data_IF_131870606880
#
_entry.id   IF_131870606880
#
_cell.length_a   1.000
_cell.length_b   1.000
_cell.length_c   1.000
_cell.angle_alpha   90.00
_cell.angle_beta   90.00
_cell.angle_gamma   90.00
#
_symmetry.space_group_name_H-M   'P 1'
#
loop_
_entity.id
_entity.type
_entity.pdbx_description
1 polymer ?
#
# COMPACT_ATOMS: atom_id res chain seq x y z
N UNK A 1 -20.19 -22.46 -33.05
CA UNK A 1 -18.72 -22.53 -33.07
C UNK A 1 -18.38 -21.07 -33.30
N UNK A 2 -18.13 -20.16 -32.54
CA UNK A 2 -17.07 -19.79 -30.72
C UNK A 2 -17.67 -18.85 -29.69
N UNK A 3 -18.05 -20.09 -28.62
CA UNK A 3 -18.29 -19.80 -27.20
C UNK A 3 -17.44 -19.32 -26.26
N UNK A 4 -16.97 -18.18 -26.37
CA UNK A 4 -16.05 -17.33 -26.05
C UNK A 4 -15.84 -16.17 -25.13
N UNK A 5 -16.88 -15.44 -24.79
CA UNK A 5 -17.31 -14.39 -24.40
C UNK A 5 -17.35 -14.33 -23.23
N UNK A 6 -16.44 -14.94 -22.37
CA UNK A 6 -16.27 -14.87 -20.92
C UNK A 6 -15.32 -14.15 -20.68
N UNK A 7 -15.20 -13.74 -19.06
CA UNK A 7 -14.32 -12.47 -18.41
C UNK A 7 -13.69 -11.61 -18.72
N UNK A 8 -14.52 -10.77 -19.00
CA UNK A 8 -13.97 -9.46 -18.86
C UNK A 8 -15.02 -8.31 -18.25
N UNK A 9 -15.77 -8.85 -17.35
CA UNK A 9 -16.32 -8.58 -16.53
C UNK A 9 -15.32 -7.52 -15.52
N UNK A 10 -14.91 -6.67 -15.48
CA UNK A 10 -14.00 -5.59 -14.84
C UNK A 10 -14.41 -5.63 -13.63
N UNK A 11 -13.14 -6.45 -13.07
CA UNK A 11 -13.45 -6.84 -11.17
C UNK A 11 -12.87 -5.22 -10.93
N UNK A 12 -13.90 -4.57 -10.53
CA UNK A 12 -14.03 -3.27 -9.88
C UNK A 12 -13.46 -4.00 -8.47
N UNK A 13 -12.52 -4.25 -8.29
CA UNK A 13 -12.18 -4.52 -6.38
C UNK A 13 -12.31 -3.67 -6.09
N UNK A 14 -13.17 -3.67 -5.24
CA UNK A 14 -13.02 -2.44 -4.06
C UNK A 14 -12.16 -2.35 -2.83
N UNK A 15 -11.10 -2.62 -3.45
CA UNK A 15 -9.21 -2.20 -2.68
C UNK A 15 -9.43 -0.74 -2.68
N UNK A 16 -9.06 -0.74 -0.95
CA UNK A 16 -8.99 0.59 -0.18
C UNK A 16 -7.36 1.29 -1.15
N UNK A 17 -7.77 2.24 -0.84
CA UNK A 17 -6.16 3.40 -1.48
C UNK A 17 -6.07 3.94 -0.03
N UNK A 18 -4.86 3.86 0.45
CA UNK A 18 -4.42 5.02 1.57
C UNK A 18 -2.77 4.68 1.03
N UNK A 19 -2.78 6.11 1.15
CA UNK A 19 -1.49 6.97 0.88
C UNK A 19 -0.44 7.47 2.15
N UNK A 20 0.88 7.04 2.59
CA UNK A 20 1.34 7.41 3.91
C UNK A 20 2.69 8.36 3.54
N UNK A 21 2.38 9.51 3.80
CA UNK A 21 3.62 10.11 3.65
C UNK A 21 4.63 9.77 4.96
N UNK A 22 5.99 9.64 4.41
CA UNK A 22 6.72 8.88 5.33
C UNK A 22 7.48 9.71 5.31
N UNK A 23 8.61 10.15 6.54
CA UNK A 23 9.95 11.18 6.19
C UNK A 23 11.09 10.16 6.84
N UNK A 24 12.39 10.47 6.31
CA UNK A 24 13.41 9.52 6.21
C UNK A 24 13.56 8.66 5.32
N UNK A 25 12.93 8.57 4.00
CA UNK A 25 12.82 7.77 3.18
C UNK A 25 14.22 8.76 2.35
N UNK A 26 15.31 8.40 2.21
CA UNK A 26 15.92 8.76 1.35
C UNK A 26 17.02 8.44 -0.03
N UNK A 27 16.34 7.06 0.57
CA UNK A 27 17.49 6.14 -0.77
C UNK A 27 16.29 4.98 -1.38
N UNK A 28 16.47 4.67 -2.58
CA UNK A 28 15.87 3.35 -2.90
C UNK A 28 15.75 2.15 -2.23
N UNK A 29 16.66 2.15 -1.92
CA UNK A 29 16.99 0.59 -1.15
C UNK A 29 16.19 0.56 0.34
N UNK A 30 15.90 1.96 1.02
CA UNK A 30 14.84 2.43 1.92
C UNK A 30 13.94 1.97 1.45
N UNK A 31 12.71 2.77 0.34
CA UNK A 31 12.10 2.59 -0.09
C UNK A 31 11.68 1.01 -0.28
N UNK A 32 12.53 0.25 -0.79
CA UNK A 32 12.36 -1.16 -1.09
C UNK A 32 12.29 -1.75 0.05
N UNK A 33 12.91 -1.43 1.80
CA UNK A 33 13.00 -2.31 2.37
C UNK A 33 11.57 -2.08 3.70
N UNK A 34 10.68 -1.01 2.86
CA UNK A 34 9.45 -0.66 3.81
C UNK A 34 8.45 -1.13 2.61
N UNK A 35 8.57 -0.91 1.54
CA UNK A 35 7.39 -1.85 0.40
C UNK A 35 7.56 -3.25 1.06
N UNK A 36 8.50 -4.18 0.93
CA UNK A 36 8.70 -5.80 1.53
C UNK A 36 8.25 -5.48 2.69
N UNK A 37 8.38 -4.61 3.96
CA UNK A 37 7.41 -5.19 4.87
C UNK A 37 6.28 -4.71 5.57
N UNK A 38 5.58 -3.69 4.14
CA UNK A 38 4.33 -3.80 4.30
C UNK A 38 3.62 -4.87 3.42
N UNK A 39 4.14 -5.29 2.23
CA UNK A 39 3.65 -6.24 1.43
C UNK A 39 3.81 -8.33 2.54
N UNK A 40 4.12 -8.15 3.12
CA UNK A 40 4.10 -9.28 4.31
C UNK A 40 3.13 -9.01 5.33
N UNK A 41 1.98 -7.97 5.20
CA UNK A 41 0.82 -7.93 5.95
C UNK A 41 -0.31 -8.83 5.10
N UNK A 42 -1.08 -9.52 5.40
CA UNK A 42 -2.20 -10.47 4.95
C UNK A 42 -2.99 -9.47 4.26
N UNK A 43 -3.19 -8.12 4.90
CA UNK A 43 -4.14 -6.91 4.47
C UNK A 43 -3.51 -6.06 3.94
N UNK A 44 -2.60 -6.20 2.83
CA UNK A 44 -1.63 -5.57 1.88
C UNK A 44 -1.72 -6.22 0.95
N UNK A 45 -2.34 -5.91 -0.68
CA UNK A 45 -2.14 -6.35 -1.96
C UNK A 45 -1.32 -5.86 -3.06
N UNK A 46 -1.39 -4.42 -2.79
CA UNK A 46 0.20 -4.17 -3.66
C UNK A 46 0.24 -2.80 -2.71
N UNK A 47 1.55 -2.24 -2.65
CA UNK A 47 2.32 -1.20 -2.67
C UNK A 47 2.95 -1.00 -3.45
N UNK A 48 3.13 0.35 -3.25
CA UNK A 48 3.86 1.42 -4.63
C UNK A 48 4.94 2.59 -3.60
N UNK A 49 5.91 2.43 -3.62
CA UNK A 49 6.48 3.47 -3.48
C UNK A 49 7.03 5.10 -4.09
N UNK A 50 6.68 6.23 -3.89
CA UNK A 50 6.94 7.23 -4.47
C UNK A 50 8.36 8.28 -4.29
N UNK A 51 9.56 8.45 -3.96
CA UNK A 51 10.47 9.08 -3.25
C UNK A 51 10.45 10.20 -3.68
N UNK A 52 9.91 10.98 -5.15
CA UNK A 52 9.59 12.33 -4.89
C UNK A 52 8.88 12.99 -4.40
N UNK A 53 7.93 12.12 -4.11
CA UNK A 53 6.66 13.12 -3.18
C UNK A 53 6.95 12.29 -1.61
N UNK A 54 7.81 11.47 -1.28
CA UNK A 54 7.79 10.76 -0.07
C UNK A 54 6.53 9.91 0.02
N UNK A 55 5.81 9.71 -0.43
CA UNK A 55 4.59 8.66 0.04
C UNK A 55 4.74 7.37 -0.40
N UNK A 56 3.90 6.67 0.36
CA UNK A 56 3.72 4.93 0.52
C UNK A 56 2.07 4.65 -0.09
N UNK A 57 2.09 4.31 -1.00
CA UNK A 57 0.62 4.17 -1.64
C UNK A 57 0.54 2.57 -1.74
N UNK A 58 -0.11 2.20 -0.54
CA UNK A 58 -1.11 0.79 -0.18
C UNK A 58 -1.94 0.51 -0.92
N UNK A 59 -2.60 -0.85 -0.98
CA UNK A 59 -3.84 -1.25 -1.73
C UNK A 59 -3.89 -2.38 -0.93
N UNK A 60 -5.37 -2.10 -0.42
CA UNK A 60 -5.82 -3.18 0.55
C UNK A 60 -6.48 -4.24 0.01
N UNK A 61 -6.10 -5.42 0.01
CA UNK A 61 -7.51 -6.84 -0.11
C UNK A 61 -8.91 -6.28 0.03
N UNK A 62 -9.87 -6.61 -0.55
CA UNK A 62 -11.06 -7.10 -0.33
C UNK A 62 -11.86 -7.72 0.86
N UNK A 63 -11.95 -6.63 1.52
CA UNK A 63 -12.75 -7.21 2.79
C UNK A 63 -11.38 -6.82 4.19
N UNK A 64 -10.64 -6.19 4.27
CA UNK A 64 -9.31 -6.27 4.81
C UNK A 64 -8.56 -4.68 4.58
N UNK A 65 -8.49 -3.98 5.96
CA UNK A 65 -8.62 -2.85 6.23
C UNK A 65 -7.12 -3.03 7.06
N UNK A 66 -5.85 -2.14 7.11
CA UNK A 66 -5.30 -1.99 8.03
C UNK A 66 -5.14 -0.49 8.90
N UNK A 67 -5.47 -0.95 10.09
CA UNK A 67 -5.50 0.77 10.94
C UNK A 67 -4.13 1.72 10.96
N UNK A 68 -4.71 2.94 10.92
CA UNK A 68 -3.65 3.87 11.02
C UNK A 68 -2.78 3.51 11.95
N UNK A 69 -2.83 3.49 13.20
CA UNK A 69 -1.85 2.91 14.25
C UNK A 69 -0.80 1.79 14.21
N UNK A 70 -1.55 0.60 13.37
CA UNK A 70 -0.75 -0.27 12.92
C UNK A 70 0.31 -0.02 11.59
N UNK A 71 -0.12 1.15 10.42
CA UNK A 71 0.96 2.06 9.35
C UNK A 71 2.04 2.47 10.48
N UNK A 72 1.36 3.35 11.38
CA UNK A 72 2.36 4.24 12.34
C UNK A 72 3.67 3.10 12.73
N UNK A 73 2.95 1.72 13.46
CA UNK A 73 3.71 0.75 13.93
C UNK A 73 4.69 0.48 13.05
N UNK A 74 4.87 -0.22 12.12
CA UNK A 74 5.56 -0.61 11.09
C UNK A 74 6.68 0.73 10.45
N UNK A 75 5.95 1.34 10.65
CA UNK A 75 7.01 2.75 10.03
C UNK A 75 7.99 3.16 10.85
N UNK A 76 7.33 3.17 12.00
CA UNK A 76 8.68 3.39 13.48
C UNK A 76 9.37 2.17 13.93
N UNK A 77 8.58 0.91 14.08
CA UNK A 77 9.50 -0.01 13.92
C UNK A 77 10.70 -0.07 12.81
N UNK A 78 10.49 0.36 11.66
CA UNK A 78 11.95 0.41 10.72
C UNK A 78 12.48 1.42 10.78
N UNK A 79 12.61 2.50 11.77
CA UNK A 79 12.95 3.85 11.77
C UNK A 79 12.86 5.00 11.10
N UNK A 80 10.98 4.99 10.37
CA UNK A 80 11.13 6.30 9.76
C UNK A 80 9.99 6.77 10.29
N UNK A 81 9.53 7.99 10.05
CA UNK A 81 8.38 8.88 10.83
C UNK A 81 7.51 8.92 9.94
N UNK A 82 5.90 8.50 10.13
CA UNK A 82 4.71 8.74 9.54
C UNK A 82 4.28 10.15 9.44
N UNK A 83 4.36 11.45 8.45
CA UNK A 83 4.09 12.62 8.35
C UNK A 83 2.40 12.96 8.00
N UNK A 84 1.68 11.64 7.08
CA UNK A 84 0.67 12.06 6.41
C UNK A 84 0.04 10.56 6.42
N UNK A 85 -1.36 11.20 6.53
CA UNK A 85 -2.05 9.33 5.99
C UNK A 85 -3.46 10.13 5.24
N UNK A 86 -3.64 9.72 4.23
CA UNK A 86 -5.06 9.80 3.38
C UNK A 86 -5.25 8.77 3.01
N UNK A 87 -6.83 8.46 3.46
CA UNK A 87 -7.49 7.25 2.76
C UNK A 87 -8.80 7.52 1.66
N UNK A 88 -8.73 6.73 0.69
CA UNK A 88 -9.29 6.75 -0.43
C UNK A 88 -9.81 5.44 -0.40
N UNK A 89 -11.47 5.85 -0.14
CA UNK A 89 -12.58 4.71 -0.12
C UNK A 89 -13.56 4.43 -1.17
#
# INVERSE_FOLDING_TARGET
MNSLLLLLITQFTFAGQIHVGVNGMVCAFCANGVEKTFKKETAVENVHVDLDKKVVSITTKDKQDISDERLKELITKSGYSVTTIHREK
#
